data_IF_494641489555
#
_entry.id   IF_494641489555
#
_cell.length_a   1.000
_cell.length_b   1.000
_cell.length_c   1.000
_cell.angle_alpha   90.00
_cell.angle_beta   90.00
_cell.angle_gamma   90.00
#
_symmetry.space_group_name_H-M   'P 1'
#
loop_
_entity.id
_entity.type
_entity.pdbx_description
1 polymer ?
#
# COMPACT_ATOMS: atom_id res chain seq x y z
N UNK A 1 15.02 22.56 5.33
CA UNK A 1 13.76 21.91 5.41
C UNK A 1 14.02 20.65 5.27
N UNK A 2 13.45 20.26 5.94
CA UNK A 2 13.58 18.97 6.87
C UNK A 2 12.29 18.10 6.70
N UNK A 3 12.10 16.71 6.11
CA UNK A 3 10.74 15.87 5.84
C UNK A 3 11.45 14.52 6.93
N UNK A 4 10.69 14.31 7.45
CA UNK A 4 10.57 12.78 7.96
C UNK A 4 9.71 11.89 7.30
N UNK A 5 10.58 11.06 6.81
CA UNK A 5 9.88 9.63 6.78
C UNK A 5 9.83 7.99 7.31
N UNK A 6 8.59 7.91 6.97
CA UNK A 6 8.61 6.58 8.21
C UNK A 6 7.20 5.76 7.48
N UNK A 7 7.94 4.16 7.14
CA UNK A 7 7.44 3.44 6.73
C UNK A 7 6.30 2.71 7.65
N UNK A 8 5.47 2.59 7.10
CA UNK A 8 3.89 1.86 7.72
C UNK A 8 3.87 0.21 6.93
N UNK A 9 3.73 -0.73 7.73
CA UNK A 9 3.91 -2.06 7.29
C UNK A 9 2.33 -2.11 7.62
N UNK A 10 1.72 -2.90 5.73
CA UNK A 10 0.85 -2.96 5.60
C UNK A 10 0.05 -4.40 5.50
N UNK A 11 0.99 -5.50 5.96
CA UNK A 11 1.20 -6.55 5.36
C UNK A 11 1.79 -6.92 4.60
N UNK A 12 1.80 -8.41 4.11
CA UNK A 12 2.48 -9.04 2.90
C UNK A 12 2.06 -10.31 2.54
N UNK A 13 2.36 -10.68 1.27
CA UNK A 13 2.20 -11.74 0.90
C UNK A 13 3.61 -12.51 0.07
N UNK A 14 3.30 -13.91 -0.01
CA UNK A 14 4.06 -14.85 -1.27
C UNK A 14 4.04 -14.71 -2.30
N UNK A 15 4.94 -14.70 -2.86
CA UNK A 15 5.22 -13.88 -4.54
C UNK A 15 6.29 -15.24 -5.06
N UNK A 16 5.76 -15.62 -6.35
CA UNK A 16 6.44 -16.31 -7.15
C UNK A 16 7.65 -15.82 -7.52
N UNK A 17 9.08 -15.98 -8.02
CA UNK A 17 9.96 -15.28 -8.27
C UNK A 17 9.80 -14.10 -9.51
N UNK A 18 9.45 -14.96 -11.08
CA UNK A 18 9.48 -14.00 -11.60
C UNK A 18 8.51 -12.67 -11.55
N UNK A 19 7.85 -12.54 -10.42
CA UNK A 19 7.34 -11.50 -10.00
C UNK A 19 8.33 -10.08 -9.96
N UNK A 20 9.22 -11.00 -8.98
CA UNK A 20 10.30 -9.85 -8.75
C UNK A 20 11.45 -10.30 -9.52
N UNK A 21 11.65 -11.00 -10.51
CA UNK A 21 12.57 -10.87 -11.04
C UNK A 21 12.84 -11.47 -12.29
N UNK A 22 12.28 -10.28 -13.22
CA UNK A 22 12.17 -10.87 -14.47
C UNK A 22 12.73 -11.58 -15.19
N UNK A 23 11.58 -12.84 -15.55
CA UNK A 23 12.32 -14.03 -16.28
C UNK A 23 13.41 -14.37 -15.52
N UNK A 24 13.23 -14.59 -14.10
CA UNK A 24 13.93 -15.54 -12.86
C UNK A 24 13.73 -15.87 -11.98
N UNK A 25 14.38 -17.05 -11.31
CA UNK A 25 14.12 -17.56 -10.01
C UNK A 25 12.66 -18.39 -10.14
N UNK A 26 12.50 -19.08 -11.26
CA UNK A 26 11.01 -19.77 -11.46
C UNK A 26 10.72 -20.66 -10.27
N UNK A 27 11.84 -21.49 -9.68
CA UNK A 27 11.60 -22.50 -8.60
C UNK A 27 11.36 -21.84 -7.24
N UNK A 28 11.86 -20.45 -7.09
CA UNK A 28 11.92 -19.84 -5.55
C UNK A 28 10.63 -18.65 -5.30
N UNK A 29 10.06 -19.17 -4.52
CA UNK A 29 9.31 -18.03 -3.82
C UNK A 29 9.78 -17.34 -2.89
N UNK A 30 9.23 -15.55 -2.90
CA UNK A 30 9.64 -14.74 -1.79
C UNK A 30 8.68 -14.07 -0.82
N UNK A 31 8.86 -13.74 -0.09
CA UNK A 31 7.92 -13.31 0.91
C UNK A 31 8.21 -11.85 0.34
N UNK A 32 6.86 -10.89 0.23
CA UNK A 32 7.10 -9.30 -0.27
C UNK A 32 6.18 -8.60 0.94
N UNK A 33 6.95 -7.57 1.48
CA UNK A 33 6.45 -7.04 2.17
C UNK A 33 5.74 -5.65 1.88
N UNK A 34 4.00 -5.10 2.30
CA UNK A 34 3.75 -4.10 1.43
C UNK A 34 4.14 -2.85 2.85
N UNK A 35 3.88 -1.95 1.70
CA UNK A 35 4.61 -0.90 2.75
C UNK A 35 3.51 0.58 2.13
N UNK A 36 3.45 1.74 2.99
CA UNK A 36 2.98 2.80 2.96
C UNK A 36 4.06 3.75 3.37
N UNK A 37 4.57 4.51 2.62
CA UNK A 37 5.24 5.72 2.97
C UNK A 37 4.72 7.20 3.76
N UNK A 38 5.09 7.28 5.55
CA UNK A 38 4.37 8.58 5.60
C UNK A 38 5.37 9.27 5.77
N UNK A 39 5.15 10.98 5.05
CA UNK A 39 5.80 11.84 4.50
C UNK A 39 5.58 13.11 5.30
N UNK A 40 6.20 13.79 6.73
CA UNK A 40 5.39 14.56 7.73
C UNK A 40 6.63 15.98 7.51
N UNK A 41 6.78 17.40 7.35
CA UNK A 41 7.10 18.35 7.17
C UNK A 41 6.94 19.46 6.81
N UNK A 42 7.25 21.11 7.07
CA UNK A 42 6.80 22.39 7.08
C UNK A 42 5.61 22.09 5.90
N UNK A 43 4.41 21.88 7.21
CA UNK A 43 3.00 21.67 6.95
C UNK A 43 2.25 20.60 6.28
N UNK A 44 2.63 19.99 6.06
CA UNK A 44 2.72 18.52 4.99
C UNK A 44 2.86 17.50 5.72
N UNK A 45 1.90 16.63 5.53
CA UNK A 45 1.87 15.55 6.00
C UNK A 45 0.93 14.74 4.82
N UNK A 46 1.90 14.02 4.03
CA UNK A 46 1.28 13.08 2.98
C UNK A 46 1.84 11.67 3.16
N UNK A 47 0.79 10.95 2.23
CA UNK A 47 1.10 9.42 2.45
C UNK A 47 1.74 8.94 0.86
N UNK A 48 2.62 8.05 0.64
CA UNK A 48 2.81 7.23 -0.73
C UNK A 48 1.92 6.07 -0.37
N UNK A 49 0.82 5.90 -1.34
CA UNK A 49 -0.09 4.87 -1.72
C UNK A 49 -0.73 5.05 -0.10
N UNK A 50 -1.67 4.19 0.22
CA UNK A 50 -3.20 3.67 0.94
C UNK A 50 -2.88 2.66 1.80
N UNK A 51 -2.70 1.23 1.02
CA UNK A 51 -2.60 -0.13 1.62
C UNK A 51 -3.63 -0.94 1.12
N UNK A 52 -3.41 -1.88 1.23
CA UNK A 52 -5.21 -2.81 0.92
C UNK A 52 -6.08 -2.49 2.16
N UNK A 53 -7.53 -2.51 1.15
CA UNK A 53 -8.88 -2.34 1.74
C UNK A 53 -8.88 -3.27 3.33
N UNK A 54 -9.59 -2.72 4.19
CA UNK A 54 -9.44 -3.55 5.18
C UNK A 54 -10.04 -4.79 5.44
N UNK A 55 -10.81 -5.20 4.95
CA UNK A 55 -11.61 -6.56 4.06
C UNK A 55 -10.49 -6.85 2.99
N UNK A 56 -9.92 -8.04 2.82
CA UNK A 56 -8.85 -8.58 2.14
C UNK A 56 -9.57 -9.27 1.29
N UNK A 57 -11.01 -9.88 1.29
CA UNK A 57 -11.32 -11.01 0.82
C UNK A 57 -11.06 -10.64 -0.97
N UNK A 58 -11.50 -9.13 -0.95
CA UNK A 58 -12.11 -9.17 -2.59
C UNK A 58 -10.62 -9.18 -3.69
N UNK A 59 -9.42 -9.27 -2.70
CA UNK A 59 -8.33 -8.70 -3.46
C UNK A 59 -7.59 -10.20 -3.38
N UNK A 60 -8.23 -10.86 -2.03
CA UNK A 60 -7.47 -12.52 -1.68
C UNK A 60 -8.00 -13.18 -3.02
N UNK A 61 -9.38 -13.37 -3.23
CA UNK A 61 -10.13 -13.66 -4.52
C UNK A 61 -9.79 -14.29 -5.63
N UNK A 62 -9.19 -12.49 -6.20
CA UNK A 62 -8.21 -12.67 -7.41
C UNK A 62 -7.33 -13.20 -7.26
N UNK A 63 -6.46 -12.86 -6.53
CA UNK A 63 -5.01 -12.94 -6.63
C UNK A 63 -4.94 -14.54 -6.63
N UNK A 64 -5.83 -15.38 -4.99
CA UNK A 64 -6.06 -16.63 -5.20
C UNK A 64 -6.11 -17.40 -6.94
N UNK A 65 -7.12 -17.17 -7.22
CA UNK A 65 -7.67 -17.33 -8.37
C UNK A 65 -6.53 -17.36 -9.54
N UNK A 66 -5.48 -16.55 -9.44
CA UNK A 66 -4.61 -15.84 -10.50
C UNK A 66 -2.93 -17.26 -10.60
N UNK A 67 -3.18 -17.41 -9.00
CA UNK A 67 -1.67 -17.75 -8.47
C UNK A 67 -1.35 -18.64 -7.81
N UNK A 68 -2.86 -19.07 -7.50
CA UNK A 68 -2.93 -19.95 -6.04
C UNK A 68 -2.77 -19.70 -4.67
N UNK A 69 -3.12 -20.34 -3.63
CA UNK A 69 -3.35 -20.38 -2.39
C UNK A 69 -2.27 -19.64 -1.83
N UNK A 70 -0.89 -19.87 -2.26
CA UNK A 70 -0.05 -19.19 -1.42
C UNK A 70 0.12 -18.01 -1.79
N UNK A 71 -0.41 -17.18 -2.64
CA UNK A 71 -0.50 -15.56 -2.68
C UNK A 71 -0.78 -14.93 -1.98
N UNK A 72 -1.94 -15.08 -1.17
CA UNK A 72 -2.28 -14.60 -0.24
C UNK A 72 -1.71 -13.89 0.88
N UNK A 73 -2.71 -12.64 0.58
CA UNK A 73 -2.09 -11.50 1.30
C UNK A 73 -3.19 -11.60 2.90
N UNK A 74 -1.86 -11.62 3.57
CA UNK A 74 -2.25 -12.38 5.21
C UNK A 74 -1.57 -10.58 6.01
N UNK A 75 -1.76 -9.80 6.76
CA UNK A 75 -2.04 -8.53 7.71
C UNK A 75 -2.08 -8.94 9.47
N UNK A 76 -1.12 -8.25 9.98
CA UNK A 76 -1.48 -8.99 11.56
C UNK A 76 -2.62 -7.67 12.39
N UNK A 77 -2.81 -7.85 13.11
CA UNK A 77 -3.46 -6.89 13.95
C UNK A 77 -3.01 -5.60 14.22
N UNK A 78 -3.44 -4.72 13.79
CA UNK A 78 -2.90 -3.10 13.29
C UNK A 78 -1.95 -2.88 12.32
N UNK A 79 -2.19 -3.78 11.51
CA UNK A 79 -1.32 -3.20 10.05
C UNK A 79 -2.36 -2.51 8.74
N UNK A 80 -3.23 -2.51 9.67
CA UNK A 80 -4.43 -1.41 8.59
C UNK A 80 -3.86 -0.58 9.03
N UNK A 81 -3.81 0.43 7.48
CA UNK A 81 -3.43 1.70 7.44
C UNK A 81 -4.22 3.07 8.29
N UNK A 82 -5.31 3.21 8.47
CA UNK A 82 -5.67 3.64 9.88
C UNK A 82 -5.31 3.62 11.38
N UNK A 83 -4.97 2.04 11.71
CA UNK A 83 -4.43 1.89 13.18
C UNK A 83 -2.76 2.16 13.14
N UNK A 84 -1.87 2.38 11.91
CA UNK A 84 -0.61 2.88 11.54
C UNK A 84 -0.76 4.07 11.67
N UNK A 85 -1.47 4.96 11.46
CA UNK A 85 -1.40 6.48 11.31
C UNK A 85 -1.82 6.53 12.90
N UNK A 86 -2.58 5.93 13.30
CA UNK A 86 -3.62 6.52 14.82
C UNK A 86 -1.99 6.08 15.74
N UNK A 87 -1.13 5.16 15.48
CA UNK A 87 0.03 5.06 16.52
C UNK A 87 1.34 5.78 16.26
N UNK A 88 1.13 6.73 15.10
CA UNK A 88 2.04 8.14 14.65
C UNK A 88 1.39 8.85 15.56
N UNK A 89 0.15 9.08 16.09
CA UNK A 89 -0.47 10.55 16.00
C UNK A 89 -1.29 10.98 15.31
N UNK A 90 -1.44 10.51 13.78
CA UNK A 90 -1.99 11.45 12.83
C UNK A 90 -3.51 10.55 12.21
N UNK A 91 -4.43 11.69 12.27
CA UNK A 91 -5.67 11.36 12.17
C UNK A 91 -5.65 11.01 10.39
N UNK A 92 -6.81 10.77 9.70
CA UNK A 92 -7.29 11.01 8.75
C UNK A 92 -7.26 12.60 7.42
N UNK A 93 -7.80 13.23 8.77
CA UNK A 93 -8.19 14.44 8.35
C UNK A 93 -6.90 15.07 8.19
N UNK A 94 -5.57 14.65 8.89
CA UNK A 94 -4.48 15.33 8.70
C UNK A 94 -3.80 15.18 7.51
N UNK A 95 -4.05 13.71 6.96
CA UNK A 95 -3.41 14.23 5.45
C UNK A 95 -3.96 14.98 4.31
N UNK A 96 -2.51 15.56 4.03
CA UNK A 96 -3.11 16.54 2.71
C UNK A 96 -2.68 16.17 1.62
N UNK A 97 -1.83 15.18 1.18
CA UNK A 97 -1.29 14.79 0.05
C UNK A 97 -1.87 13.13 0.31
N UNK A 98 -2.10 12.34 -0.96
CA UNK A 98 -1.21 11.62 -1.30
C UNK A 98 -0.91 11.40 -2.78
N UNK A 99 0.17 10.39 -2.91
CA UNK A 99 0.94 10.35 -3.94
C UNK A 99 0.51 8.28 -4.44
N UNK A 100 0.09 8.14 -5.32
CA UNK A 100 -0.21 6.25 -5.97
C UNK A 100 0.05 6.22 -6.47
N UNK A 101 1.29 5.25 -6.44
CA UNK A 101 2.29 3.99 -7.43
C UNK A 101 2.36 2.98 -6.97
N UNK A 102 1.54 1.97 -7.57
CA UNK A 102 0.87 1.76 -8.94
C UNK A 102 -0.55 2.02 -8.66
N UNK A 103 -1.34 2.15 -9.05
CA UNK A 103 -2.83 1.81 -9.45
C UNK A 103 -3.51 0.65 -9.23
N UNK A 104 -2.77 0.07 -7.89
CA UNK A 104 -3.53 -1.30 -8.05
C UNK A 104 -4.57 -1.54 -6.27
N UNK A 105 -4.90 -2.39 -6.30
CA UNK A 105 -5.91 -2.54 -4.98
C UNK A 105 -5.30 -2.38 -3.68
N UNK A 106 -3.57 -3.06 -3.66
CA UNK A 106 -3.28 -2.87 -2.57
C UNK A 106 -2.50 -1.77 -2.15
N UNK A 107 -2.31 -0.64 -3.17
CA UNK A 107 -2.15 0.46 -3.02
C UNK A 107 -3.20 2.21 -2.87
N UNK A 108 -4.14 1.45 -3.53
CA UNK A 108 -5.19 2.61 -3.59
C UNK A 108 -6.84 2.20 -2.63
N UNK A 109 -6.95 1.39 -2.13
CA UNK A 109 -8.35 1.01 -1.74
C UNK A 109 -9.03 1.88 -0.72
N UNK A 110 -7.99 2.98 0.02
CA UNK A 110 -8.62 3.34 1.07
C UNK A 110 -8.12 4.88 0.85
N UNK A 111 -7.87 5.05 -0.53
CA UNK A 111 -7.86 6.86 -0.76
C UNK A 111 -9.02 7.34 -0.01
N UNK A 112 -10.33 6.97 -0.59
CA UNK A 112 -11.60 7.85 0.26
C UNK A 112 -11.67 8.03 2.07
N UNK A 113 -10.61 7.48 2.95
CA UNK A 113 -10.82 7.45 4.17
C UNK A 113 -10.07 8.84 4.63
N UNK A 114 -9.38 9.85 3.54
CA UNK A 114 -8.55 11.11 3.70
C UNK A 114 -9.34 12.01 3.16
N UNK A 115 -10.30 12.26 3.92
CA UNK A 115 -11.56 13.60 3.14
C UNK A 115 -10.44 14.85 2.81
N UNK A 116 -9.44 15.49 3.89
CA UNK A 116 -8.45 16.70 2.94
C UNK A 116 -7.36 16.06 2.10
N UNK A 117 -7.15 15.19 1.40
CA UNK A 117 -6.45 14.83 0.84
C UNK A 117 -6.13 15.40 -0.84
N UNK A 118 -5.20 16.03 -1.53
CA UNK A 118 -5.12 16.03 -2.70
C UNK A 118 -4.55 14.62 -2.89
N UNK A 119 -5.46 14.02 -4.21
CA UNK A 119 -4.64 13.14 -5.02
C UNK A 119 -3.49 12.93 -6.21
N UNK A 120 -2.79 12.37 -5.83
CA UNK A 120 -2.01 12.63 -6.99
C UNK A 120 -1.43 11.40 -7.91
N UNK A 121 -1.58 11.11 -9.17
CA UNK A 121 -1.41 10.16 -9.89
C UNK A 121 -0.41 10.60 -10.85
N UNK A 122 0.75 9.34 -11.51
CA UNK A 122 0.81 10.06 -13.05
C UNK A 122 -0.23 9.88 -14.28
N UNK A 123 0.22 10.81 -14.65
CA UNK A 123 -0.63 11.06 -15.83
C UNK A 123 -0.75 9.60 -17.03
N UNK A 124 0.42 9.18 -17.19
CA UNK A 124 0.83 8.08 -18.07
C UNK A 124 -0.18 6.64 -17.62
N UNK A 125 0.07 6.60 -15.98
CA UNK A 125 -0.89 5.46 -15.38
C UNK A 125 -2.08 6.35 -15.59
N UNK A 126 -2.59 7.07 -15.64
CA UNK A 126 -4.34 7.28 -15.93
C UNK A 126 -4.68 6.85 -17.54
N UNK A 127 -3.79 7.22 -18.27
CA UNK A 127 -4.38 7.04 -19.45
C UNK A 127 -4.13 5.71 -20.25
N UNK A 128 -3.20 4.85 -19.61
CA UNK A 128 -3.38 3.41 -19.73
C UNK A 128 -4.27 2.47 -18.79
#
# INVERSE_FOLDING_TARGET
MQYKLTLLSMGGSEVPGPELFWMGQWDNWFRLQFQVGLIQGNGITALVNTGPAKDLGPMNEGWIAFLGERVKFERKEGEFILDQLAKQGVKPEDITHIFLTPLQLYSVSNVLAFPNAKIHISKRGWIH
#
